data_IF_922494454967
#
_entry.id   IF_922494454967
#
_cell.length_a   1.000
_cell.length_b   1.000
_cell.length_c   1.000
_cell.angle_alpha   90.00
_cell.angle_beta   90.00
_cell.angle_gamma   90.00
#
_symmetry.space_group_name_H-M   'P 1'
#
loop_
_entity.id
_entity.type
_entity.pdbx_description
1 polymer ?
#
# COMPACT_ATOMS: atom_id res chain seq x y z
N UNK A 1 12.55 -5.54 9.48
CA UNK A 1 12.76 -5.12 8.50
C UNK A 1 12.08 -5.75 7.27
N UNK A 2 11.01 -6.26 6.70
CA UNK A 2 10.33 -6.75 5.59
C UNK A 2 10.09 -5.54 4.57
N UNK A 3 10.07 -6.38 3.60
CA UNK A 3 10.10 -5.63 2.34
C UNK A 3 8.55 -6.32 1.51
N UNK A 4 7.41 -5.49 1.59
CA UNK A 4 6.02 -6.28 1.22
C UNK A 4 5.79 -5.54 0.21
N UNK A 5 4.83 -6.00 -0.86
CA UNK A 5 3.95 -5.19 -2.01
C UNK A 5 2.74 -4.45 -1.40
N UNK A 6 2.09 -3.52 -1.78
CA UNK A 6 1.14 -2.61 -1.31
C UNK A 6 -0.30 -3.75 -1.57
N UNK A 7 0.27 -4.91 -2.69
CA UNK A 7 -1.08 -5.90 -3.09
C UNK A 7 -1.35 -6.47 -2.11
N UNK A 8 0.11 -6.50 -0.99
CA UNK A 8 -0.41 -8.10 -0.18
C UNK A 8 -0.92 -7.33 0.82
N UNK A 9 -0.85 -6.32 1.62
CA UNK A 9 -1.31 -5.19 2.44
C UNK A 9 -2.50 -5.01 2.13
N UNK A 10 -3.24 -4.24 1.24
CA UNK A 10 -4.52 -4.46 0.72
C UNK A 10 -5.11 -5.70 0.66
N UNK A 11 -4.74 -7.21 0.01
CA UNK A 11 -5.05 -8.04 -0.20
C UNK A 11 -5.62 -8.78 1.21
N UNK A 12 -4.68 -8.25 2.72
CA UNK A 12 -4.29 -8.75 3.86
C UNK A 12 -5.87 -8.08 4.99
N UNK A 13 -6.46 -6.76 4.47
CA UNK A 13 -6.54 -5.70 5.46
C UNK A 13 -7.63 -4.98 4.53
N UNK A 14 -7.73 -4.83 3.37
CA UNK A 14 -8.93 -4.41 2.50
C UNK A 14 -8.52 -4.65 1.11
N UNK A 15 -9.24 -6.19 1.42
CA UNK A 15 -9.05 -6.56 -0.48
C UNK A 15 -10.46 -6.41 -0.92
N UNK A 16 -11.54 -5.72 -0.97
CA UNK A 16 -12.68 -4.72 -1.31
C UNK A 16 -11.32 -3.52 -2.43
N UNK A 17 -10.48 -2.69 -2.08
CA UNK A 17 -9.89 -1.66 -2.19
C UNK A 17 -8.91 -2.10 -3.78
N UNK A 18 -8.75 -3.62 -3.40
CA UNK A 18 -7.52 -4.16 -4.71
C UNK A 18 -8.00 -3.62 -6.17
N UNK A 19 -9.71 -4.10 -6.68
CA UNK A 19 -9.95 -3.53 -7.65
C UNK A 19 -9.98 -1.92 -7.61
N UNK A 20 -10.04 -0.80 -6.79
CA UNK A 20 -9.74 0.84 -6.87
C UNK A 20 -8.73 1.12 -7.53
N UNK A 21 -7.25 0.22 -7.01
CA UNK A 21 -5.76 0.55 -7.07
C UNK A 21 -5.62 0.24 -8.40
N UNK A 22 -4.44 1.00 -8.71
CA UNK A 22 -3.81 0.67 -10.48
C UNK A 22 -2.83 -0.32 -10.17
N UNK A 23 -2.29 -0.93 -11.02
CA UNK A 23 -1.30 -2.08 -10.95
C UNK A 23 0.05 -1.42 -10.68
N UNK A 24 0.32 -0.04 -10.80
CA UNK A 24 1.73 0.73 -10.60
C UNK A 24 1.52 0.58 -9.21
N UNK A 25 0.32 1.03 -8.57
CA UNK A 25 0.03 1.77 -7.27
C UNK A 25 0.73 -0.43 -6.18
N UNK A 26 -0.38 -0.94 -6.40
CA UNK A 26 -0.47 -2.10 -6.17
C UNK A 26 1.31 -2.59 -6.01
N UNK A 27 1.95 -2.59 -7.01
CA UNK A 27 3.29 -3.00 -7.36
C UNK A 27 4.46 -2.30 -6.23
N UNK A 28 3.88 -1.03 -5.29
CA UNK A 28 4.90 -0.45 -4.40
C UNK A 28 5.20 -1.06 -3.30
N UNK A 29 6.67 -1.18 -3.17
CA UNK A 29 7.14 -1.71 -2.25
C UNK A 29 7.35 -0.82 -0.51
N UNK A 30 6.55 -1.74 0.20
CA UNK A 30 6.50 -0.98 1.33
C UNK A 30 7.12 -1.90 2.07
N UNK A 31 7.90 -0.91 3.05
CA UNK A 31 8.88 -1.55 3.98
C UNK A 31 8.36 -1.06 5.56
N UNK A 32 8.09 -2.80 6.22
CA UNK A 32 7.20 -2.73 7.78
C UNK A 32 8.58 -2.89 8.33
N UNK A 33 8.63 -2.60 9.36
CA UNK A 33 9.73 -2.50 10.39
C UNK A 33 9.63 -3.87 11.16
N UNK A 34 8.46 -4.13 11.61
CA UNK A 34 8.21 -6.03 12.10
C UNK A 34 7.46 -6.43 11.47
N UNK A 35 6.94 -6.47 10.28
CA UNK A 35 6.41 -7.01 9.16
C UNK A 35 4.81 -7.43 9.07
N UNK A 36 4.76 -8.07 8.02
CA UNK A 36 2.98 -7.42 7.71
C UNK A 36 2.19 -8.74 8.92
N UNK A 37 2.86 -9.49 9.89
CA UNK A 37 2.19 -9.76 10.49
C UNK A 37 1.47 -9.26 11.43
N UNK A 38 2.51 -8.25 12.22
CA UNK A 38 1.87 -7.45 13.34
C UNK A 38 1.58 -5.79 13.09
N UNK A 39 0.85 -5.73 11.57
CA UNK A 39 0.28 -4.47 10.66
C UNK A 39 -0.60 -4.27 11.19
N UNK A 40 -1.04 -3.47 12.09
CA UNK A 40 -2.15 -3.08 12.50
C UNK A 40 -3.19 -2.71 11.16
N UNK A 41 -4.31 -2.96 11.25
CA UNK A 41 -5.23 -2.47 9.64
C UNK A 41 -5.43 -0.70 9.57
N UNK A 42 -5.54 0.10 10.88
CA UNK A 42 -4.80 1.61 10.77
C UNK A 42 -3.94 1.75 10.26
N UNK A 43 -2.71 1.73 10.80
CA UNK A 43 -1.34 1.57 9.88
C UNK A 43 -1.46 1.17 8.34
N UNK A 44 -2.16 0.03 7.97
CA UNK A 44 -2.24 -0.66 6.60
C UNK A 44 -3.10 0.05 5.83
N UNK A 45 -4.23 0.96 6.18
CA UNK A 45 -4.72 1.88 5.73
C UNK A 45 -4.17 3.19 5.30
N UNK A 46 -3.39 3.72 6.60
CA UNK A 46 -2.38 4.98 6.10
C UNK A 46 -1.19 4.70 4.86
N UNK A 47 -0.81 3.55 5.12
CA UNK A 47 0.20 2.89 4.01
C UNK A 47 -0.79 3.37 2.92
N UNK A 48 -1.55 2.38 2.65
CA UNK A 48 -2.34 2.49 1.72
C UNK A 48 -2.55 4.06 1.09
N UNK A 49 -3.23 4.81 2.35
CA UNK A 49 -3.46 6.00 1.36
C UNK A 49 -2.05 7.10 0.93
N UNK A 50 -1.08 6.64 1.47
CA UNK A 50 0.29 7.19 1.23
C UNK A 50 0.67 6.66 0.20
N UNK A 51 0.82 5.61 -0.55
CA UNK A 51 1.04 5.11 -1.55
C UNK A 51 0.51 5.11 -2.63
N UNK A 52 -1.01 5.99 -2.80
CA UNK A 52 -1.24 6.15 -3.65
C UNK A 52 -1.35 7.46 -4.33
N UNK A 53 -1.31 8.37 -2.68
CA UNK A 53 -0.92 10.03 -2.71
C UNK A 53 0.74 10.08 -3.81
N UNK A 54 1.27 9.40 -2.95
CA UNK A 54 2.78 9.52 -3.38
C UNK A 54 2.44 9.19 -5.41
N UNK A 55 2.05 8.30 -5.38
CA UNK A 55 1.69 7.80 -7.08
C UNK A 55 0.98 8.82 -7.87
N UNK A 56 0.25 9.60 -7.29
CA UNK A 56 -0.79 10.52 -8.03
C UNK A 56 -0.67 11.92 -8.20
N UNK A 57 0.69 12.14 -7.12
CA UNK A 57 1.41 13.37 -6.62
C UNK A 57 2.40 13.61 -7.69
N UNK A 58 2.90 12.18 -7.78
CA UNK A 58 4.00 12.08 -9.33
C UNK A 58 3.29 12.08 -10.64
N UNK A 59 2.26 11.63 -10.41
CA UNK A 59 1.43 11.86 -12.13
C UNK A 59 1.07 13.11 -12.49
N UNK A 60 0.73 14.59 -11.60
CA UNK A 60 0.30 15.46 -11.34
C UNK A 60 1.52 16.57 -11.87
N UNK A 61 2.86 16.11 -11.32
CA UNK A 61 4.05 16.96 -11.59
C UNK A 61 4.43 16.90 -12.98
N UNK A 62 3.93 16.68 -13.92
CA UNK A 62 4.45 17.04 -15.65
C UNK A 62 3.90 17.85 -16.01
#
# INVERSE_FOLDING_TARGET
METVKLAQIVMKWFPDMLPFLNQKELDSMIILRDGLTILEPEDAMEIIQFSICEHQNSAFLH
#
